data_IF_471841256736
#
_entry.id   IF_471841256736
#
_cell.length_a   1.000
_cell.length_b   1.000
_cell.length_c   1.000
_cell.angle_alpha   90.00
_cell.angle_beta   90.00
_cell.angle_gamma   90.00
#
_symmetry.space_group_name_H-M   'P 1'
#
loop_
_entity.id
_entity.type
_entity.pdbx_description
1 polymer ?
#
# COMPACT_ATOMS: atom_id res chain seq x y z
N UNK A 1 23.05 1.24 -24.58
CA UNK A 1 22.62 1.77 -23.32
C UNK A 1 23.16 0.50 -22.09
N UNK A 2 23.27 1.00 -20.86
CA UNK A 2 23.92 0.50 -19.78
C UNK A 2 22.84 -0.24 -19.08
N UNK A 3 23.14 -1.35 -18.51
CA UNK A 3 22.66 -1.92 -17.48
C UNK A 3 22.12 -1.32 -16.74
N UNK A 4 22.74 -0.33 -16.14
CA UNK A 4 21.68 0.72 -14.88
C UNK A 4 20.51 1.41 -15.57
N UNK A 5 20.72 1.78 -17.10
CA UNK A 5 19.69 2.89 -17.43
C UNK A 5 18.57 1.93 -18.28
N UNK A 6 18.56 0.45 -18.35
CA UNK A 6 17.65 -0.20 -18.69
C UNK A 6 16.94 -0.32 -17.88
N UNK A 7 17.59 -1.15 -16.34
CA UNK A 7 16.91 -0.93 -15.59
C UNK A 7 16.02 0.32 -14.93
N UNK A 8 16.24 1.49 -14.70
CA UNK A 8 15.78 2.45 -14.29
C UNK A 8 14.79 2.72 -15.17
N UNK A 9 14.81 2.60 -16.54
CA UNK A 9 14.04 2.67 -17.62
C UNK A 9 12.25 1.70 -16.96
N UNK A 10 12.83 -0.15 -16.82
CA UNK A 10 11.91 -0.54 -16.70
C UNK A 10 11.48 -0.50 -15.09
N UNK A 11 12.11 0.24 -14.01
CA UNK A 11 11.62 0.75 -13.11
C UNK A 11 10.34 2.00 -12.90
N UNK A 12 10.95 2.58 -14.01
CA UNK A 12 10.17 3.89 -14.18
C UNK A 12 8.39 3.53 -14.75
N UNK A 13 8.75 2.52 -15.91
CA UNK A 13 7.57 2.06 -16.53
C UNK A 13 6.80 1.10 -15.74
N UNK A 14 7.46 0.10 -15.08
CA UNK A 14 6.80 -0.62 -13.59
C UNK A 14 5.87 0.28 -12.63
N UNK A 15 6.28 1.60 -12.35
CA UNK A 15 5.96 2.41 -11.24
C UNK A 15 4.87 3.25 -11.80
N UNK A 16 4.98 3.50 -13.34
CA UNK A 16 3.77 4.02 -14.24
C UNK A 16 2.59 3.13 -14.46
N UNK A 17 2.71 1.66 -14.10
CA UNK A 17 1.82 0.94 -13.65
C UNK A 17 1.48 0.20 -14.76
N UNK A 18 2.53 0.29 -16.22
CA UNK A 18 2.62 -0.93 -17.66
C UNK A 18 2.79 -2.16 -16.95
N UNK A 19 2.19 -2.94 -17.74
CA UNK A 19 2.20 -4.55 -17.62
C UNK A 19 3.50 -5.18 -18.42
N UNK A 20 3.90 -6.22 -17.83
CA UNK A 20 5.04 -7.08 -18.22
C UNK A 20 5.35 -6.78 -19.98
N UNK A 21 4.23 -7.40 -20.51
CA UNK A 21 4.61 -7.76 -21.91
C UNK A 21 5.15 -6.43 -22.40
N UNK A 22 4.22 -5.30 -22.00
CA UNK A 22 4.83 -3.68 -22.48
C UNK A 22 6.23 -3.20 -21.91
N UNK A 23 6.53 -3.81 -21.19
CA UNK A 23 7.53 -3.72 -20.85
C UNK A 23 9.22 -4.55 -21.75
N UNK A 24 8.44 -5.57 -21.89
CA UNK A 24 9.00 -6.66 -22.53
C UNK A 24 9.52 -6.19 -24.14
N UNK A 25 8.00 -5.25 -24.54
CA UNK A 25 8.35 -5.04 -25.81
C UNK A 25 9.20 -3.75 -25.85
N UNK A 26 8.86 -2.51 -25.10
CA UNK A 26 9.46 -1.57 -25.18
C UNK A 26 11.39 -1.74 -25.01
N UNK A 27 11.60 -3.13 -24.24
CA UNK A 27 13.13 -3.50 -23.99
C UNK A 27 13.36 -4.05 -25.49
N UNK A 28 13.12 -4.56 -25.94
CA UNK A 28 13.34 -5.33 -27.26
C UNK A 28 13.95 -4.17 -28.08
N UNK A 29 13.10 -3.02 -28.37
CA UNK A 29 13.59 -1.81 -29.42
C UNK A 29 14.92 -1.46 -28.95
N UNK A 30 15.71 -2.01 -27.68
CA UNK A 30 17.26 -1.65 -27.58
C UNK A 30 18.11 -2.73 -28.20
N UNK A 31 17.55 -3.99 -28.61
CA UNK A 31 18.12 -5.53 -29.79
C UNK A 31 18.95 -4.95 -30.16
N UNK A 32 20.53 -4.64 -29.94
CA UNK A 32 21.36 -4.12 -30.87
C UNK A 32 22.24 -2.98 -30.14
N UNK A 33 21.69 -2.35 -29.52
CA UNK A 33 22.13 -1.01 -28.76
C UNK A 33 22.51 -1.69 -27.38
N UNK A 34 22.25 -2.40 -27.12
CA UNK A 34 22.59 -2.95 -25.50
C UNK A 34 22.50 -4.31 -25.74
N UNK A 35 23.95 -4.72 -24.63
CA UNK A 35 23.73 -6.53 -24.81
C UNK A 35 23.17 -7.27 -24.44
N UNK A 36 22.74 -8.21 -24.91
CA UNK A 36 21.40 -9.10 -24.88
C UNK A 36 21.17 -9.72 -23.24
N UNK A 37 22.69 -9.75 -22.36
CA UNK A 37 22.49 -10.06 -21.34
C UNK A 37 21.58 -8.98 -20.42
N UNK A 38 22.25 -8.01 -20.88
CA UNK A 38 21.68 -6.75 -19.91
C UNK A 38 19.93 -6.52 -20.24
N UNK A 39 19.60 -7.17 -21.21
CA UNK A 39 18.04 -7.19 -21.53
C UNK A 39 17.29 -8.40 -20.65
N UNK A 40 18.30 -9.44 -20.93
CA UNK A 40 17.20 -10.63 -19.87
C UNK A 40 17.57 -10.08 -18.34
N UNK A 41 18.35 -9.15 -17.79
CA UNK A 41 18.76 -9.06 -16.11
C UNK A 41 17.70 -8.56 -16.19
N UNK A 42 17.15 -7.22 -17.19
CA UNK A 42 16.11 -5.74 -16.76
C UNK A 42 15.41 -6.59 -16.65
N UNK A 43 14.70 -7.43 -17.70
CA UNK A 43 12.99 -8.11 -17.97
C UNK A 43 12.84 -8.56 -16.39
N UNK A 44 14.38 -9.92 -16.12
CA UNK A 44 14.01 -10.40 -15.24
C UNK A 44 13.23 -9.68 -13.77
N UNK A 45 13.86 -8.33 -13.73
CA UNK A 45 14.02 -7.10 -12.51
C UNK A 45 12.88 -6.64 -12.92
N UNK A 46 11.73 -6.65 -14.14
CA UNK A 46 10.71 -6.40 -14.37
C UNK A 46 9.17 -6.79 -13.12
N UNK A 47 9.65 -7.79 -13.21
CA UNK A 47 8.77 -8.70 -12.69
C UNK A 47 9.00 -8.01 -10.91
N UNK A 48 9.60 -8.27 -10.85
CA UNK A 48 10.01 -7.48 -9.25
C UNK A 48 9.19 -6.37 -9.18
N UNK A 49 9.95 -5.62 -10.22
CA UNK A 49 9.01 -3.99 -9.95
C UNK A 49 8.05 -4.16 -9.93
N UNK A 50 7.11 -4.67 -10.77
CA UNK A 50 5.99 -5.05 -10.83
C UNK A 50 4.92 -5.45 -9.98
N UNK A 51 5.84 -6.26 -8.97
CA UNK A 51 5.04 -7.17 -7.66
C UNK A 51 5.05 -5.66 -6.56
N UNK A 52 6.69 -5.24 -6.66
CA UNK A 52 6.35 -4.20 -5.55
C UNK A 52 5.39 -3.22 -5.67
N UNK A 53 5.13 -2.49 -7.00
CA UNK A 53 4.28 -1.68 -7.56
C UNK A 53 3.14 -1.98 -7.06
N UNK A 54 2.27 -2.97 -7.45
CA UNK A 54 0.83 -3.93 -7.08
C UNK A 54 0.84 -3.67 -5.27
N UNK A 55 1.68 -4.29 -4.91
CA UNK A 55 1.72 -4.35 -3.64
C UNK A 55 1.90 -3.50 -2.30
N UNK A 56 1.86 -2.21 -2.98
CA UNK A 56 2.05 -0.76 -2.64
C UNK A 56 0.17 -0.14 -2.97
N UNK A 57 -0.02 -0.57 -3.80
CA UNK A 57 -1.23 0.37 -4.12
C UNK A 57 -2.41 -1.01 -3.59
N UNK A 58 -1.99 -2.34 -3.17
CA UNK A 58 -2.68 -3.10 -2.50
C UNK A 58 -2.73 -2.65 -0.97
N UNK A 59 -1.64 -2.04 -0.55
CA UNK A 59 -1.42 -1.28 0.24
C UNK A 59 -2.75 -0.03 0.78
N UNK A 60 -2.38 1.05 -0.40
CA UNK A 60 -3.56 2.33 -0.44
C UNK A 60 -4.97 1.56 -0.34
N UNK A 61 -5.41 0.54 -0.73
CA UNK A 61 -6.47 0.15 -0.95
C UNK A 61 -6.62 -0.36 0.38
N UNK A 62 -5.83 -1.05 1.17
CA UNK A 62 -6.29 -1.68 1.96
C UNK A 62 -6.55 -0.63 3.48
N UNK A 63 -5.92 0.42 3.17
CA UNK A 63 -5.28 1.42 4.26
C UNK A 63 -7.03 2.35 4.19
N UNK A 64 -7.60 2.42 2.35
CA UNK A 64 -8.83 3.14 2.58
C UNK A 64 -9.61 2.21 2.86
N UNK A 65 -10.11 1.60 3.09
CA UNK A 65 -10.91 0.19 3.66
C UNK A 65 -10.96 -0.07 5.23
N UNK A 66 -9.86 0.70 5.75
CA UNK A 66 -9.40 0.53 7.71
C UNK A 66 -10.44 2.02 7.85
N UNK A 67 -9.98 3.20 6.89
CA UNK A 67 -10.32 3.97 7.19
C UNK A 67 -12.28 4.11 6.91
N UNK A 68 -12.76 3.34 6.39
CA UNK A 68 -13.97 3.63 6.53
C UNK A 68 -14.53 2.79 7.49
N UNK A 69 -14.11 1.25 7.66
CA UNK A 69 -14.68 0.60 8.56
C UNK A 69 -14.41 1.61 10.13
N UNK A 70 -13.23 2.34 9.96
CA UNK A 70 -13.14 3.17 11.40
C UNK A 70 -14.14 4.18 11.10
N UNK A 71 -14.94 4.63 10.49
CA UNK A 71 -15.82 5.79 10.31
C UNK A 71 -16.66 5.13 10.77
N UNK A 72 -17.43 3.51 10.34
CA UNK A 72 -18.65 3.53 10.85
C UNK A 72 -18.63 2.94 12.33
N UNK A 73 -16.96 2.54 12.85
CA UNK A 73 -17.71 2.06 14.18
C UNK A 73 -17.57 3.50 15.03
N UNK A 74 -16.68 4.43 14.58
CA UNK A 74 -16.68 5.88 15.16
C UNK A 74 -18.29 6.78 15.32
N UNK A 75 -18.97 6.64 14.00
CA UNK A 75 -20.80 6.74 14.04
C UNK A 75 -21.15 5.89 14.98
N UNK A 76 -21.31 4.57 14.88
CA UNK A 76 -21.80 3.97 15.43
C UNK A 76 -21.56 3.90 16.95
N UNK A 77 -20.05 3.64 17.34
CA UNK A 77 -20.10 4.34 19.03
C UNK A 77 -20.49 6.09 19.60
N UNK A 78 -20.10 6.46 18.72
CA UNK A 78 -20.80 8.35 18.93
C UNK A 78 -22.37 8.24 19.46
N UNK A 79 -23.00 7.47 18.09
CA UNK A 79 -24.61 7.03 18.37
C UNK A 79 -25.00 6.64 19.70
N UNK A 80 -24.21 5.43 19.81
CA UNK A 80 -24.75 4.45 21.38
C UNK A 80 -24.16 5.25 22.40
N UNK A 81 -23.49 5.70 22.34
CA UNK A 81 -23.09 6.87 23.60
C UNK A 81 -24.31 7.95 23.98
N UNK A 82 -24.97 8.43 23.08
CA UNK A 82 -25.76 9.45 22.55
C UNK A 82 -27.21 9.12 23.21
N UNK A 83 -27.18 7.05 22.65
CA UNK A 83 -28.84 6.79 23.17
C UNK A 83 -28.65 6.08 24.56
N UNK A 84 -27.15 5.78 24.98
CA UNK A 84 -27.40 5.60 26.66
C UNK A 84 -27.11 6.47 27.42
N UNK A 85 -26.52 7.76 26.68
CA UNK A 85 -27.16 8.95 27.76
C UNK A 85 -28.92 9.11 28.07
N UNK A 86 -29.70 8.57 27.38
CA UNK A 86 -30.60 8.89 27.43
C UNK A 86 -31.26 7.78 28.90
N UNK A 87 -30.31 6.45 28.48
CA UNK A 87 -31.05 5.49 29.38
C UNK A 87 -30.52 4.54 30.72
N UNK A 88 -29.30 5.90 30.99
CA UNK A 88 -29.06 5.42 32.30
C UNK A 88 -27.74 3.87 32.32
N UNK A 89 -27.64 3.33 31.26
CA UNK A 89 -27.30 2.20 31.27
C UNK A 89 -25.35 2.44 31.62
N UNK A 90 -24.91 2.22 32.46
CA UNK A 90 -23.38 2.06 32.71
C UNK A 90 -22.71 1.17 31.76
N UNK A 91 -22.91 0.12 32.10
CA UNK A 91 -22.22 -0.52 31.28
C UNK A 91 -22.18 -0.84 29.65
N UNK A 92 -22.96 -0.37 29.38
CA UNK A 92 -22.89 0.10 27.86
C UNK A 92 -22.55 1.29 27.57
N UNK A 93 -21.87 2.46 27.95
CA UNK A 93 -21.27 3.32 27.94
C UNK A 93 -19.80 2.77 27.71
N UNK A 94 -19.28 2.09 28.38
CA UNK A 94 -18.05 1.69 28.36
C UNK A 94 -17.77 0.61 27.29
N UNK A 95 -18.40 0.21 26.59
CA UNK A 95 -18.48 -0.70 25.05
C UNK A 95 -18.28 0.51 23.98
N UNK A 96 -19.45 1.84 23.97
CA UNK A 96 -20.12 2.54 23.31
C UNK A 96 -18.73 3.65 22.88
N UNK A 97 -17.70 3.82 24.15
CA UNK A 97 -16.75 3.75 23.86
C UNK A 97 -15.47 3.53 23.69
N UNK A 98 -15.61 1.94 23.99
CA UNK A 98 -14.46 0.82 23.10
C UNK A 98 -14.50 1.06 21.68
N UNK A 99 -15.46 1.37 21.37
CA UNK A 99 -16.11 1.28 19.34
C UNK A 99 -15.51 2.67 19.08
N UNK A 100 -15.94 4.05 19.77
CA UNK A 100 -15.52 5.14 18.90
C UNK A 100 -14.29 5.40 19.21
N UNK A 101 -13.15 4.91 20.11
CA UNK A 101 -12.04 4.95 20.47
C UNK A 101 -11.59 3.91 19.37
N UNK A 102 -11.54 2.90 19.39
CA UNK A 102 -11.46 1.41 18.47
C UNK A 102 -11.02 1.98 16.90
N UNK A 103 -12.58 2.92 16.35
CA UNK A 103 -12.89 3.35 15.47
C UNK A 103 -11.36 4.69 15.26
N UNK A 104 -11.12 5.38 15.73
CA UNK A 104 -10.40 6.44 15.76
C UNK A 104 -9.41 6.36 15.65
N UNK A 105 -8.63 5.02 16.16
CA UNK A 105 -6.98 4.41 16.00
C UNK A 105 -7.21 4.16 14.71
N UNK A 106 -8.25 3.20 14.59
CA UNK A 106 -7.70 2.28 12.76
C UNK A 106 -7.65 4.41 12.04
N UNK A 107 -9.01 4.80 12.01
CA UNK A 107 -8.41 5.69 10.68
C UNK A 107 -7.10 6.78 11.25
N UNK A 108 -6.64 7.36 12.62
CA UNK A 108 -5.46 7.56 12.87
C UNK A 108 -4.17 6.52 11.89
N UNK A 109 -4.24 5.24 12.39
CA UNK A 109 -3.15 4.52 11.63
C UNK A 109 -3.47 4.42 10.01
N UNK A 110 -4.78 4.48 9.62
CA UNK A 110 -4.53 4.05 8.20
C UNK A 110 -4.54 5.31 7.16
N UNK A 111 -5.12 6.75 7.82
CA UNK A 111 -4.89 7.55 7.36
C UNK A 111 -3.36 8.06 7.13
N UNK A 112 -2.15 7.66 7.39
CA UNK A 112 -1.05 7.92 7.84
C UNK A 112 -0.17 6.94 6.40
N UNK A 113 -0.74 5.64 6.14
CA UNK A 113 -0.25 5.15 4.98
C UNK A 113 -1.06 5.25 4.20
N UNK A 114 -2.09 6.04 3.66
CA UNK A 114 -3.19 6.48 2.90
C UNK A 114 -2.87 7.89 2.34
N UNK A 115 -1.96 8.97 3.19
CA UNK A 115 -1.58 9.75 2.77
C UNK A 115 0.02 9.76 2.52
N UNK A 116 0.57 8.38 2.54
CA UNK A 116 1.74 8.51 2.13
C UNK A 116 2.09 8.57 0.41
N UNK A 117 2.39 9.03 -0.31
CA UNK A 117 3.12 8.83 -1.90
C UNK A 117 3.25 7.58 -2.17
N UNK A 118 3.04 7.20 -3.00
CA UNK A 118 3.29 5.84 -3.81
C UNK A 118 5.04 5.94 -3.84
N UNK A 119 5.36 6.62 -4.80
CA UNK A 119 7.19 6.77 -4.76
C UNK A 119 7.73 6.76 -3.22
N UNK A 120 6.88 7.11 -1.83
CA UNK A 120 7.60 6.89 -1.06
C UNK A 120 7.68 5.75 0.11
N UNK A 121 6.59 5.27 -0.17
CA UNK A 121 6.22 3.53 0.05
C UNK A 121 7.16 2.70 -0.74
N UNK A 122 7.51 2.73 -2.22
CA UNK A 122 8.01 2.34 -3.05
C UNK A 122 9.65 2.16 -2.64
N UNK A 123 10.44 3.21 -2.29
CA UNK A 123 11.42 3.86 -1.76
C UNK A 123 11.77 3.40 -0.20
N UNK A 124 10.66 3.25 0.54
CA UNK A 124 11.05 2.68 1.89
C UNK A 124 10.82 1.28 1.80
N UNK A 125 10.32 0.55 1.12
CA UNK A 125 10.85 -1.22 0.67
C UNK A 125 11.80 -1.23 -0.39
N UNK A 126 12.42 -0.16 -0.84
CA UNK A 126 14.16 -0.48 -1.60
C UNK A 126 15.02 -0.84 -1.12
N UNK A 127 15.13 0.05 0.42
CA UNK A 127 16.07 0.12 1.52
C UNK A 127 15.91 -0.58 3.13
N UNK A 128 14.94 -1.94 2.60
CA UNK A 128 14.59 -3.40 2.97
C UNK A 128 14.61 -2.67 4.92
N UNK A 129 13.98 -1.44 4.98
CA UNK A 129 12.95 -0.91 6.16
C UNK A 129 11.71 -1.30 5.92
N UNK A 130 11.48 -2.62 5.86
CA UNK A 130 9.80 -3.42 6.14
C UNK A 130 9.64 -2.63 7.37
N UNK A 131 8.53 -1.47 7.01
CA UNK A 131 8.35 -0.46 8.32
C UNK A 131 7.19 -1.78 9.01
N UNK A 132 7.80 -2.13 10.24
CA UNK A 132 7.03 -3.28 10.57
C UNK A 132 5.88 -3.35 11.16
N UNK A 133 5.31 -1.67 10.53
CA UNK A 133 4.21 -1.58 11.08
C UNK A 133 2.90 -1.97 9.66
N UNK A 134 3.95 -2.69 8.63
CA UNK A 134 3.22 -3.51 8.00
C UNK A 134 3.29 -4.65 7.45
N UNK A 135 4.45 -5.30 8.56
CA UNK A 135 4.60 -7.29 8.81
C UNK A 135 3.18 -7.47 9.18
N UNK A 136 2.15 -7.00 9.87
CA UNK A 136 0.84 -7.60 10.62
C UNK A 136 -0.22 -8.03 9.86
N UNK A 137 -0.09 -7.86 8.36
CA UNK A 137 -0.85 -8.17 7.51
C UNK A 137 -0.31 -9.50 6.35
N UNK A 138 0.70 -9.68 6.83
CA UNK A 138 1.73 -11.37 6.65
C UNK A 138 1.12 -12.20 7.28
N UNK A 139 -0.27 -12.97 6.90
CA UNK A 139 -0.97 -13.94 7.61
C UNK A 139 -0.29 -15.05 7.46
N UNK A 140 -0.10 -15.90 7.60
CA UNK A 140 0.72 -17.28 7.77
C UNK A 140 -0.09 -18.42 6.89
#
# INVERSE_FOLDING_TARGET
>A
MNYIDLTERVRTLAYEGQNYEFIKDDLANYKGQSLDLHIELATRDAHEYIANYQLAQQSKSAALTQIIIGGVLLVLGIFLIIYNYQIDHYRLNILSWGLASSGFLLIRRAYHTYRTPLSDLLLSRKNGKIDKRFSFFRGK
#
